data_IF_266058926040
#
_entry.id   IF_266058926040
#
_cell.length_a   1.000
_cell.length_b   1.000
_cell.length_c   1.000
_cell.angle_alpha   90.00
_cell.angle_beta   90.00
_cell.angle_gamma   90.00
#
_symmetry.space_group_name_H-M   'P 1'
#
loop_
_entity.id
_entity.type
_entity.pdbx_description
1 polymer ?
#
# COMPACT_ATOMS: atom_id res chain seq x y z
N UNK A 1 8.67 24.91 -2.66
CA UNK A 1 7.76 25.92 -3.09
C UNK A 1 6.38 25.30 -2.89
N UNK A 2 5.93 24.24 -3.70
CA UNK A 2 4.66 23.34 -3.33
C UNK A 2 3.55 22.95 -1.99
N UNK A 3 4.90 22.01 -1.32
CA UNK A 3 4.38 21.80 -0.16
C UNK A 3 3.63 22.78 0.70
N UNK A 4 3.99 24.07 0.76
CA UNK A 4 3.65 24.85 1.26
C UNK A 4 2.24 25.22 1.18
N UNK A 5 1.89 25.06 -0.39
CA UNK A 5 0.21 25.60 -0.64
C UNK A 5 -0.41 24.46 -0.44
N UNK A 6 -0.68 23.29 -0.73
CA UNK A 6 -0.63 21.81 -0.67
C UNK A 6 -1.42 22.04 1.32
N UNK A 7 -0.52 22.15 2.12
CA UNK A 7 -0.28 22.32 3.66
C UNK A 7 -2.01 22.98 4.19
N UNK A 8 -1.84 24.05 3.58
CA UNK A 8 -2.62 24.97 3.35
C UNK A 8 -3.61 24.76 3.27
N UNK A 9 -4.09 24.11 1.93
CA UNK A 9 -5.31 24.06 1.68
C UNK A 9 -5.55 22.59 2.59
N UNK A 10 -4.81 21.75 3.08
CA UNK A 10 -5.74 20.31 4.19
C UNK A 10 -5.70 21.17 5.29
N UNK A 11 -5.04 21.95 5.65
CA UNK A 11 -5.99 22.90 7.09
C UNK A 11 -7.19 23.47 7.09
N UNK A 12 -7.93 23.59 5.81
CA UNK A 12 -9.34 24.37 5.64
C UNK A 12 -10.00 22.44 5.15
N UNK A 13 -9.97 21.44 5.61
CA UNK A 13 -10.88 20.20 4.94
C UNK A 13 -11.95 20.18 5.85
N UNK A 14 -12.94 19.99 5.82
CA UNK A 14 -14.21 19.55 6.93
C UNK A 14 -13.52 18.49 7.67
N UNK A 15 -13.36 18.38 8.93
CA UNK A 15 -12.71 17.91 9.90
C UNK A 15 -13.83 16.73 10.74
N UNK A 16 -14.13 15.92 10.80
CA UNK A 16 -14.93 15.15 11.93
C UNK A 16 -13.51 14.76 12.86
N UNK A 17 -13.95 15.07 14.27
CA UNK A 17 -12.92 14.93 15.40
C UNK A 17 -14.02 14.64 16.67
N UNK A 18 -15.12 14.33 16.66
CA UNK A 18 -15.89 14.04 17.45
C UNK A 18 -15.79 12.96 18.84
N UNK A 19 -14.95 12.34 18.53
CA UNK A 19 -14.77 10.69 19.39
C UNK A 19 -13.79 10.12 18.99
N UNK A 20 -12.70 10.38 18.14
CA UNK A 20 -11.79 9.32 17.76
C UNK A 20 -10.50 9.78 17.68
N UNK A 21 -9.19 8.44 18.12
CA UNK A 21 -7.72 8.85 18.00
C UNK A 21 -7.54 9.43 16.97
N UNK A 22 -8.11 8.99 15.52
CA UNK A 22 -7.83 9.59 13.91
C UNK A 22 -8.89 10.35 13.61
N UNK A 23 -8.23 11.47 13.42
CA UNK A 23 -9.57 12.47 12.71
C UNK A 23 -9.78 11.95 11.49
N UNK A 24 -11.13 12.03 10.95
CA UNK A 24 -11.41 12.41 9.87
C UNK A 24 -11.54 13.56 8.79
N UNK A 25 -11.10 13.46 7.74
CA UNK A 25 -11.29 14.19 6.53
C UNK A 25 -11.98 14.32 5.36
N UNK A 26 -12.77 15.36 5.27
CA UNK A 26 -13.40 15.38 3.42
C UNK A 26 -12.31 15.75 2.51
N UNK A 27 -11.80 15.09 1.76
CA UNK A 27 -11.19 15.41 0.51
C UNK A 27 -11.74 14.61 -0.63
N UNK A 28 -11.99 15.62 -1.63
CA UNK A 28 -12.53 15.42 -3.03
C UNK A 28 -14.01 14.21 -2.79
N UNK A 29 -15.14 14.68 -1.59
CA UNK A 29 -16.14 13.73 -1.90
C UNK A 29 -15.87 12.68 -0.96
N UNK A 30 -14.18 12.08 -0.94
CA UNK A 30 -14.02 11.00 -0.03
C UNK A 30 -14.05 11.69 1.27
N UNK A 31 -14.23 10.86 2.32
CA UNK A 31 -13.64 10.60 3.90
C UNK A 31 -12.62 9.53 4.03
N UNK A 32 -11.57 10.34 4.47
CA UNK A 32 -10.13 9.56 4.81
C UNK A 32 -9.72 9.85 6.54
N UNK A 33 -9.06 9.09 6.85
CA UNK A 33 -8.41 9.35 8.17
C UNK A 33 -7.27 10.45 7.27
N UNK A 34 -6.84 11.36 8.20
CA UNK A 34 -5.89 12.15 8.23
C UNK A 34 -4.44 11.93 8.06
N UNK A 35 -4.13 10.96 8.40
CA UNK A 35 -2.61 10.39 8.37
C UNK A 35 -2.52 9.76 7.27
N UNK A 36 -3.57 8.74 6.76
CA UNK A 36 -3.87 7.74 5.53
C UNK A 36 -3.99 9.05 4.09
N UNK A 37 -4.76 10.44 4.45
CA UNK A 37 -4.99 11.22 3.21
C UNK A 37 -3.14 11.92 3.18
N UNK A 38 -2.39 12.26 4.06
CA UNK A 38 -1.27 12.67 3.78
C UNK A 38 -0.19 11.59 3.51
N UNK A 39 -0.21 10.50 3.58
CA UNK A 39 0.28 9.76 3.69
C UNK A 39 0.17 9.29 1.61
N UNK A 40 -0.75 9.33 1.12
CA UNK A 40 -1.41 9.45 -0.04
C UNK A 40 -0.63 10.69 -0.81
N UNK A 41 -0.88 11.76 -0.45
CA UNK A 41 -0.27 13.21 -1.14
C UNK A 41 0.82 12.73 -1.19
N UNK A 42 1.79 12.28 0.64
CA UNK A 42 3.11 12.32 -0.37
C UNK A 42 3.55 11.27 -1.35
N UNK A 43 3.25 9.94 -0.98
CA UNK A 43 3.58 8.98 -2.17
C UNK A 43 2.65 9.91 -3.68
N UNK A 44 1.95 10.73 -3.83
CA UNK A 44 1.85 10.94 -5.10
C UNK A 44 2.72 11.56 -5.63
N UNK A 45 3.51 12.73 -5.02
CA UNK A 45 4.93 13.24 -5.03
C UNK A 45 6.31 12.03 -5.01
N UNK A 46 6.36 11.38 -4.27
CA UNK A 46 7.38 10.57 -4.22
C UNK A 46 7.87 9.11 -5.17
N UNK A 47 5.92 8.80 -5.47
CA UNK A 47 6.11 7.36 -6.18
C UNK A 47 6.22 7.52 -7.76
N UNK A 48 7.43 7.11 -7.92
CA UNK A 48 8.02 7.01 -9.49
C UNK A 48 7.43 5.32 -9.92
N UNK A 49 6.50 5.39 -10.68
CA UNK A 49 6.27 4.25 -11.61
C UNK A 49 7.28 3.98 -12.90
N UNK A 50 7.17 2.38 -12.35
CA UNK A 50 8.03 1.61 -13.82
C UNK A 50 6.71 1.18 -14.52
N UNK A 51 7.15 1.21 -15.63
CA UNK A 51 6.27 0.19 -16.88
C UNK A 51 6.11 -1.23 -16.26
N UNK A 52 7.05 -1.84 -15.60
CA UNK A 52 6.55 -3.42 -15.01
C UNK A 52 5.67 -3.13 -13.69
N UNK A 53 5.45 -2.18 -13.12
CA UNK A 53 4.75 -2.14 -12.02
C UNK A 53 3.44 -2.33 -12.00
N UNK A 54 2.98 -3.69 -10.96
CA UNK A 54 1.40 -3.54 -11.07
C UNK A 54 0.57 -3.23 -10.10
N UNK A 55 -0.68 -2.41 -10.06
CA UNK A 55 -1.24 -1.58 -8.94
C UNK A 55 -2.16 -2.69 -8.72
N UNK A 56 -2.34 -2.75 -7.41
CA UNK A 56 -3.70 -3.76 -6.89
C UNK A 56 -4.91 -2.04 -6.36
N UNK A 57 -5.55 -2.04 -6.99
CA UNK A 57 -6.86 -1.35 -6.00
C UNK A 57 -7.59 -2.20 -6.05
N UNK A 58 -8.41 -1.58 -4.36
CA UNK A 58 -9.71 -2.31 -3.56
C UNK A 58 -10.18 -1.31 -2.77
N UNK A 59 -11.50 -0.99 -2.42
CA UNK A 59 -11.33 -0.58 -0.98
C UNK A 59 -11.04 -1.42 0.19
N UNK A 60 -10.69 -0.55 1.15
CA UNK A 60 -10.39 -1.40 2.75
C UNK A 60 -11.88 -2.43 3.23
N UNK A 61 -10.76 -3.56 3.51
CA UNK A 61 -11.75 -4.20 4.28
C UNK A 61 -12.50 -5.21 3.04
N UNK A 62 -12.51 -5.06 1.76
CA UNK A 62 -12.87 -6.13 0.58
C UNK A 62 -11.84 -7.11 0.23
N UNK A 63 -11.03 -7.66 0.98
CA UNK A 63 -10.69 -8.95 0.79
C UNK A 63 -9.15 -8.28 0.31
N UNK A 64 -8.74 -7.57 0.14
CA UNK A 64 -7.25 -6.78 0.30
C UNK A 64 -5.99 -8.27 0.25
N UNK A 65 -6.17 -8.81 1.27
CA UNK A 65 -5.35 -9.90 1.81
C UNK A 65 -5.25 -11.17 0.49
N UNK A 66 -6.62 -11.51 0.54
CA UNK A 66 -7.33 -12.90 -0.84
C UNK A 66 -6.64 -12.09 -2.16
N UNK A 67 -6.89 -10.67 -2.41
CA UNK A 67 -6.48 -10.31 -3.54
C UNK A 67 -4.40 -10.31 -3.93
N UNK A 68 -3.88 -9.40 -2.46
CA UNK A 68 -2.47 -9.97 -3.06
C UNK A 68 -1.95 -11.23 -2.99
N UNK A 69 -2.32 -12.39 -2.16
CA UNK A 69 -1.82 -13.42 -2.27
C UNK A 69 -1.80 -14.33 -3.63
N UNK A 70 -3.58 -14.07 -4.09
CA UNK A 70 -3.51 -14.48 -5.56
C UNK A 70 -2.87 -13.58 -6.68
N UNK A 71 -2.78 -12.53 -6.23
CA UNK A 71 -1.56 -11.69 -7.50
C UNK A 71 -0.56 -12.13 -7.16
N UNK A 72 0.30 -12.40 -6.18
CA UNK A 72 1.35 -12.72 -5.93
C UNK A 72 1.38 -14.07 -6.78
N UNK A 73 0.33 -14.79 -5.92
CA UNK A 73 0.84 -16.59 -6.74
C UNK A 73 0.66 -16.81 -8.21
N UNK A 74 -0.18 -15.95 -8.67
CA UNK A 74 -0.34 -15.94 -10.32
C UNK A 74 1.05 -15.30 -10.97
N UNK A 75 2.21 -14.24 -10.17
CA UNK A 75 2.87 -13.80 -11.22
C UNK A 75 4.61 -14.56 -10.84
N UNK A 76 4.54 -15.12 -9.63
CA UNK A 76 5.34 -16.03 -8.98
C UNK A 76 5.10 -17.29 -9.09
N UNK A 77 4.21 -17.75 -10.30
CA UNK A 77 4.20 -19.48 -10.41
C UNK A 77 5.71 -19.91 -11.03
N UNK A 78 6.22 -20.88 -9.78
CA UNK A 78 7.31 -21.46 -10.34
C UNK A 78 6.82 -22.54 -11.22
N UNK A 79 7.25 -23.32 -11.99
CA UNK A 79 7.22 -24.15 -12.61
C UNK A 79 6.58 -25.58 -11.49
N UNK A 80 5.87 -25.53 -10.94
CA UNK A 80 5.48 -26.84 -10.11
C UNK A 80 7.60 -27.19 -9.71
N UNK A 81 7.94 -27.33 -8.36
CA UNK A 81 8.44 -28.18 -7.63
C UNK A 81 7.49 -28.67 -6.51
N UNK A 82 6.57 -29.20 -6.61
CA UNK A 82 5.80 -30.07 -5.69
C UNK A 82 5.14 -29.21 -4.39
N UNK A 83 4.00 -28.89 -4.58
CA UNK A 83 3.15 -28.15 -3.52
C UNK A 83 3.22 -28.35 -2.14
N UNK A 84 4.28 -29.33 -2.12
CA UNK A 84 4.87 -29.53 -0.69
C UNK A 84 5.92 -28.46 -0.08
N UNK A 85 6.53 -27.76 -0.77
CA UNK A 85 7.58 -26.88 -1.04
C UNK A 85 7.33 -25.54 -0.06
N UNK A 86 8.22 -25.84 1.06
CA UNK A 86 7.54 -24.97 2.36
C UNK A 86 8.63 -24.08 2.66
N UNK A 87 8.73 -23.45 1.27
CA UNK A 87 9.75 -22.21 1.25
C UNK A 87 8.69 -21.56 0.45
N UNK A 88 7.41 -21.86 0.23
CA UNK A 88 6.83 -20.66 -0.89
C UNK A 88 6.54 -19.36 0.19
N UNK A 89 7.00 -17.87 0.03
CA UNK A 89 6.61 -17.05 0.79
C UNK A 89 4.93 -17.05 1.44
N UNK A 90 3.79 -17.18 0.57
CA UNK A 90 2.80 -17.29 1.19
C UNK A 90 2.14 -18.02 2.25
N UNK A 91 2.87 -19.17 3.00
CA UNK A 91 3.22 -19.78 3.46
C UNK A 91 3.82 -19.66 4.85
N UNK A 92 4.88 -18.52 4.93
CA UNK A 92 5.71 -18.13 6.22
C UNK A 92 5.53 -16.55 6.58
N UNK A 93 5.03 -15.65 5.20
CA UNK A 93 4.47 -14.59 5.73
C UNK A 93 3.37 -14.05 5.19
N UNK A 94 2.73 -12.94 5.58
CA UNK A 94 1.70 -12.93 5.35
C UNK A 94 1.81 -11.34 4.15
N UNK A 95 0.39 -11.75 3.39
CA UNK A 95 -0.18 -10.94 1.86
C UNK A 95 0.65 -9.59 1.93
N UNK A 96 0.10 -8.93 3.34
CA UNK A 96 0.48 -7.33 2.85
C UNK A 96 2.01 -7.07 3.67
N UNK A 97 2.46 -7.99 4.18
CA UNK A 97 4.58 -8.06 3.72
C UNK A 97 4.91 -8.44 2.80
N UNK A 98 4.53 -8.80 1.46
CA UNK A 98 4.75 -9.63 0.61
C UNK A 98 4.59 -8.69 -0.39
N UNK A 99 3.07 -8.15 -0.73
CA UNK A 99 2.76 -7.07 -1.22
C UNK A 99 2.65 -5.98 -0.84
N UNK A 100 3.10 -4.70 -0.73
CA UNK A 100 3.34 -3.67 0.19
C UNK A 100 2.07 -2.67 0.09
N UNK A 101 1.72 -1.78 0.59
CA UNK A 101 0.59 -1.08 0.34
C UNK A 101 1.73 0.70 0.23
N UNK A 102 1.25 1.17 -1.08
CA UNK A 102 2.14 2.29 -1.64
C UNK A 102 1.89 3.90 -0.68
N UNK A 103 1.01 3.57 -0.36
CA UNK A 103 0.90 4.68 0.89
C UNK A 103 0.72 4.39 2.46
N UNK A 104 1.46 3.13 2.96
CA UNK A 104 1.96 2.96 4.16
C UNK A 104 3.38 2.60 4.48
N UNK A 105 4.00 1.92 3.21
CA UNK A 105 5.17 1.68 3.09
C UNK A 105 6.38 3.26 2.54
N UNK A 106 6.56 3.46 3.72
CA UNK A 106 7.85 4.56 2.86
C UNK A 106 9.44 4.37 2.94
N UNK A 107 9.31 2.35 2.93
CA UNK A 107 10.75 2.57 2.58
C UNK A 107 10.57 1.32 1.56
N UNK A 108 11.09 2.37 0.32
CA UNK A 108 11.24 1.40 -1.21
C UNK A 108 12.34 0.20 -1.01
N UNK A 109 13.53 0.66 0.13
CA UNK A 109 14.71 -0.12 0.36
C UNK A 109 14.36 -1.65 0.63
N UNK A 110 13.10 -1.88 1.15
CA UNK A 110 12.41 -3.41 1.73
C UNK A 110 12.05 -4.35 0.56
N UNK A 111 11.56 -3.72 -0.16
CA UNK A 111 11.58 -4.04 -1.30
C UNK A 111 12.55 -5.14 -2.34
N UNK A 112 14.08 -4.21 -2.11
CA UNK A 112 15.24 -4.34 -2.79
C UNK A 112 15.73 -5.82 -2.10
N UNK A 113 15.36 -5.78 -0.43
CA UNK A 113 16.04 -7.36 -0.12
C UNK A 113 15.03 -8.27 -0.27
N UNK A 114 13.75 -8.46 -0.75
CA UNK A 114 12.96 -9.19 -1.19
C UNK A 114 13.47 -9.78 -2.48
N UNK A 115 14.05 -8.78 -3.30
CA UNK A 115 14.43 -8.79 -4.76
C UNK A 115 15.78 -10.29 -4.67
N UNK A 116 16.77 -9.69 -3.94
CA UNK A 116 18.03 -10.53 -3.59
C UNK A 116 17.77 -12.09 -3.02
N UNK A 117 16.64 -11.99 -2.19
CA UNK A 117 16.87 -13.28 -1.01
C UNK A 117 16.17 -14.24 -2.27
N UNK A 118 14.94 -14.06 -3.58
CA UNK A 118 14.92 -14.85 -4.30
C UNK A 118 15.00 -15.01 -5.20
N UNK A 119 16.64 -14.97 -5.89
CA UNK A 119 17.67 -15.89 -6.53
C UNK A 119 17.76 -17.40 -5.84
#
# INVERSE_FOLDING_TARGET
MEQTQEDDQLSNLPTITDCSAFPVVLYKAHYLFKDSLLRVLSTRHHFQARPTDILLASPPKSGTTWLKALAFSSLYQTPLPDLSDLRHPLRVSNPHDIVPFIEIESNLEYLDVLKYDMT
#
